data_IF_909482839682
#
_entry.id   IF_909482839682
#
_cell.length_a   1.000
_cell.length_b   1.000
_cell.length_c   1.000
_cell.angle_alpha   90.00
_cell.angle_beta   90.00
_cell.angle_gamma   90.00
#
_symmetry.space_group_name_H-M   'P 1'
#
loop_
_entity.id
_entity.type
_entity.pdbx_description
1 polymer ?
#
# COMPACT_ATOMS: atom_id res chain seq x y z
N UNK A 1 -1.08 -9.26 -18.15
CA UNK A 1 -2.28 -8.61 -16.78
C UNK A 1 -2.19 -7.08 -16.71
N UNK A 2 -2.89 -6.36 -17.22
CA UNK A 2 -2.90 -4.72 -16.91
C UNK A 2 -3.75 -4.28 -15.71
N UNK A 3 -3.16 -3.08 -15.29
CA UNK A 3 -3.58 -2.39 -13.96
C UNK A 3 -4.72 -1.81 -14.74
N UNK A 4 -6.15 -1.76 -13.84
CA UNK A 4 -7.37 -0.98 -13.74
C UNK A 4 -7.73 -0.61 -12.63
N UNK A 5 -8.51 0.39 -12.39
CA UNK A 5 -7.84 1.33 -13.07
C UNK A 5 -6.93 1.72 -13.06
N UNK A 6 -6.17 2.71 -14.12
CA UNK A 6 -4.99 3.35 -14.49
C UNK A 6 -4.70 4.07 -12.92
N UNK A 7 -3.17 4.48 -12.60
CA UNK A 7 -2.83 5.32 -11.35
C UNK A 7 -3.05 6.37 -11.64
N UNK A 8 -4.07 6.94 -10.42
CA UNK A 8 -4.45 8.18 -10.58
C UNK A 8 -4.24 8.74 -9.36
N UNK A 9 -5.15 10.44 -9.41
CA UNK A 9 -4.41 11.48 -8.27
C UNK A 9 -5.79 10.92 -6.58
N UNK A 10 -6.70 9.81 -7.02
CA UNK A 10 -7.22 9.06 -5.60
C UNK A 10 -6.44 8.11 -5.17
N UNK A 11 -5.03 7.87 -5.89
CA UNK A 11 -4.08 6.58 -5.32
C UNK A 11 -3.74 7.05 -3.72
N UNK A 12 -2.79 6.33 -3.20
CA UNK A 12 -1.56 7.02 -2.04
C UNK A 12 -0.32 6.74 -3.09
N UNK A 13 -0.21 8.03 -3.40
CA UNK A 13 1.21 8.12 -4.07
C UNK A 13 2.03 8.43 -3.27
N UNK A 14 3.50 7.95 -2.94
CA UNK A 14 4.81 9.19 -2.88
C UNK A 14 6.19 9.04 -3.94
N UNK A 15 6.65 9.38 -3.84
CA UNK A 15 7.04 10.31 -4.68
C UNK A 15 7.07 11.46 -6.00
N UNK A 16 7.27 11.43 -7.26
CA UNK A 16 6.65 12.32 -8.21
C UNK A 16 5.92 11.79 -8.77
N UNK A 17 4.07 12.13 -8.19
CA UNK A 17 2.69 12.14 -8.86
C UNK A 17 2.66 12.46 -10.41
N UNK A 18 3.66 13.04 -11.11
CA UNK A 18 4.05 13.54 -12.55
C UNK A 18 4.91 11.96 -13.42
N UNK A 19 5.14 11.25 -12.38
CA UNK A 19 6.56 10.90 -13.00
C UNK A 19 5.95 10.05 -14.22
N UNK A 20 6.74 9.73 -15.31
CA UNK A 20 6.33 8.77 -16.33
C UNK A 20 6.33 7.57 -15.84
N UNK A 21 7.58 6.86 -15.08
CA UNK A 21 7.37 6.05 -14.39
C UNK A 21 6.68 5.74 -13.16
N UNK A 22 5.41 4.82 -13.34
CA UNK A 22 4.85 4.55 -11.79
C UNK A 22 4.81 3.07 -11.59
N UNK A 23 4.60 2.81 -10.56
CA UNK A 23 4.57 1.55 -10.03
C UNK A 23 3.77 1.52 -8.93
N UNK A 24 3.09 0.56 -8.51
CA UNK A 24 1.81 0.07 -7.98
C UNK A 24 2.13 -1.33 -7.43
N UNK A 25 1.82 -1.07 -5.88
CA UNK A 25 1.79 -2.36 -5.23
C UNK A 25 0.11 -2.91 -4.84
N UNK A 26 0.21 -3.70 -5.26
CA UNK A 26 -1.45 -4.23 -3.85
C UNK A 26 -0.85 -4.91 -2.74
N UNK A 27 -1.18 -4.34 -1.62
CA UNK A 27 -0.65 -5.46 -0.45
C UNK A 27 -1.57 -5.55 0.81
N UNK A 28 -0.79 -6.24 1.46
CA UNK A 28 -1.57 -7.05 2.72
C UNK A 28 -0.80 -6.36 3.70
N UNK A 29 -1.28 -5.34 4.84
CA UNK A 29 -0.21 -5.72 6.07
C UNK A 29 0.22 -6.85 6.56
N UNK A 30 -0.85 -7.56 6.92
CA UNK A 30 -0.54 -8.83 7.50
C UNK A 30 0.26 -9.92 6.87
N UNK A 31 0.20 -10.09 5.56
CA UNK A 31 1.11 -10.82 4.77
C UNK A 31 2.67 -10.87 4.89
N UNK A 32 3.43 -11.80 5.29
CA UNK A 32 4.71 -11.69 5.47
C UNK A 32 5.24 -11.56 4.41
N UNK A 33 5.08 -11.86 3.11
CA UNK A 33 5.91 -11.08 2.13
C UNK A 33 5.42 -10.07 1.51
N UNK A 34 4.57 -8.95 1.60
CA UNK A 34 4.48 -7.88 1.83
C UNK A 34 5.48 -7.26 3.05
N UNK A 35 5.84 -7.67 3.85
CA UNK A 35 6.43 -7.24 5.25
C UNK A 35 7.64 -7.38 4.48
N UNK A 36 8.44 -8.39 4.30
CA UNK A 36 9.51 -9.02 3.21
C UNK A 36 9.59 -7.34 2.10
N UNK A 37 8.57 -7.07 1.06
CA UNK A 37 8.78 -6.23 0.49
C UNK A 37 9.15 -4.79 0.86
N UNK A 38 8.66 -4.51 2.08
CA UNK A 38 8.52 -3.28 2.38
C UNK A 38 9.71 -1.89 2.28
N UNK A 39 10.87 -3.16 2.98
CA UNK A 39 12.25 -2.26 2.68
C UNK A 39 12.38 -2.04 1.46
N UNK A 40 12.22 -3.01 0.69
CA UNK A 40 12.62 -2.96 -0.91
C UNK A 40 11.69 -1.75 -1.40
N UNK A 41 10.47 -1.69 -1.48
CA UNK A 41 9.62 -0.61 -1.98
C UNK A 41 10.13 0.63 -1.25
N UNK A 42 10.25 0.96 -0.19
CA UNK A 42 10.82 2.15 0.79
C UNK A 42 12.41 2.40 -0.07
N UNK A 43 13.28 1.78 0.31
CA UNK A 43 14.58 1.52 -1.05
C UNK A 43 14.56 2.32 -2.28
N UNK A 44 13.17 1.91 -3.50
CA UNK A 44 12.95 2.16 -4.35
C UNK A 44 12.37 3.21 -4.11
N UNK A 45 11.66 4.33 -3.19
CA UNK A 45 11.21 5.61 -3.30
C UNK A 45 12.60 6.53 -2.68
N UNK A 46 12.99 5.89 -1.97
CA UNK A 46 14.28 6.50 -1.03
C UNK A 46 15.73 6.94 -2.81
N UNK A 47 15.93 6.05 -3.75
CA UNK A 47 16.70 5.90 -4.82
C UNK A 47 16.21 7.12 -5.89
N UNK A 48 14.54 6.81 -6.10
CA UNK A 48 13.98 7.13 -7.55
C UNK A 48 12.68 8.00 -7.14
N UNK A 49 12.50 8.25 -6.12
CA UNK A 49 11.66 9.05 -5.23
C UNK A 49 11.39 10.55 -6.18
N UNK A 50 12.02 11.31 -6.90
CA UNK A 50 11.93 12.34 -8.15
C UNK A 50 11.33 12.19 -9.48
N UNK A 51 11.80 10.61 -9.60
CA UNK A 51 11.30 9.91 -11.06
C UNK A 51 10.98 8.82 -11.35
N UNK A 52 10.23 8.31 -10.40
CA UNK A 52 8.87 7.53 -10.18
C UNK A 52 7.94 7.87 -9.46
N UNK A 53 6.36 7.69 -9.84
CA UNK A 53 5.26 7.47 -8.58
C UNK A 53 5.22 5.99 -8.16
N UNK A 54 5.26 6.25 -6.68
CA UNK A 54 5.11 4.38 -6.36
C UNK A 54 3.92 5.00 -5.55
N UNK A 55 2.07 4.12 -5.71
CA UNK A 55 1.59 3.79 -4.94
C UNK A 55 1.24 2.45 -4.38
N UNK A 56 0.72 2.19 -3.24
CA UNK A 56 -0.19 1.49 -2.55
C UNK A 56 -1.51 1.14 -3.05
N UNK A 57 -2.22 0.28 -2.81
CA UNK A 57 -3.34 -0.58 -2.96
C UNK A 57 -3.72 -1.31 -1.49
N UNK A 58 -4.61 -1.37 -1.09
CA UNK A 58 -5.15 -2.68 -0.41
C UNK A 58 -5.93 -3.64 -0.60
N UNK A 59 -5.05 -4.88 -0.12
CA UNK A 59 -5.95 -6.05 -1.03
C UNK A 59 -5.35 -7.07 0.06
N UNK A 60 -6.71 -6.84 1.31
CA UNK A 60 -6.26 -7.36 2.44
C UNK A 60 -7.15 -8.86 2.30
N UNK A 61 -5.91 -10.36 2.06
CA UNK A 61 -6.46 -11.67 2.02
C UNK A 61 -7.43 -11.97 3.40
N UNK A 62 -8.16 -11.54 3.78
CA UNK A 62 -9.28 -11.53 5.13
C UNK A 62 -9.36 -13.10 5.49
N UNK A 63 -9.22 -14.19 4.83
CA UNK A 63 -9.27 -15.51 4.99
C UNK A 63 -7.98 -16.28 5.51
N UNK A 64 -6.92 -15.36 5.46
CA UNK A 64 -5.65 -15.90 5.33
C UNK A 64 -5.16 -15.20 6.41
N UNK A 65 -5.18 -13.60 6.29
CA UNK A 65 -4.80 -12.53 7.36
C UNK A 65 -6.02 -11.87 8.64
N UNK A 66 -6.74 -12.72 9.31
CA UNK A 66 -7.80 -11.84 10.05
C UNK A 66 -7.60 -10.46 10.14
N UNK A 67 -6.27 -10.30 10.38
CA UNK A 67 -5.97 -8.28 11.19
C UNK A 67 -5.38 -7.42 9.84
N UNK A 68 -5.81 -8.17 8.86
CA UNK A 68 -5.47 -7.29 7.00
C UNK A 68 -6.39 -6.04 7.25
N UNK A 69 -7.89 -6.33 7.36
CA UNK A 69 -8.78 -5.72 6.96
C UNK A 69 -8.64 -4.47 7.84
N UNK A 70 -9.04 -4.63 8.99
CA UNK A 70 -8.40 -3.91 10.30
C UNK A 70 -7.57 -3.06 10.11
N UNK A 71 -6.29 -3.13 9.62
CA UNK A 71 -4.73 -2.75 9.26
C UNK A 71 -5.25 -1.66 8.38
N UNK A 72 -5.78 -2.07 7.64
CA UNK A 72 -5.75 -1.40 6.26
C UNK A 72 -6.97 -0.51 6.53
N UNK A 73 -8.05 -0.45 7.12
CA UNK A 73 -8.89 0.53 7.88
C UNK A 73 -7.97 1.68 8.58
N UNK A 74 -7.24 1.07 9.22
CA UNK A 74 -6.24 2.68 9.78
C UNK A 74 -5.37 3.19 9.10
N UNK A 75 -4.74 2.36 7.84
CA UNK A 75 -4.12 2.85 7.30
C UNK A 75 -4.87 4.23 6.20
N UNK A 76 -6.62 3.53 6.21
CA UNK A 76 -7.33 4.84 5.42
C UNK A 76 -7.53 5.70 6.33
N UNK A 77 -7.66 5.55 7.35
CA UNK A 77 -8.04 6.71 8.67
C UNK A 77 -7.35 7.83 9.05
N UNK A 78 -5.40 7.18 8.55
CA UNK A 78 -4.46 8.04 8.22
C UNK A 78 -4.47 8.69 7.18
N UNK A 79 -4.82 8.18 6.25
CA UNK A 79 -4.96 8.82 4.70
C UNK A 79 -6.10 10.00 4.89
N UNK A 80 -7.10 9.56 5.77
CA UNK A 80 -8.28 10.75 5.54
C UNK A 80 -7.68 12.10 6.26
N UNK A 81 -6.65 11.99 7.36
CA UNK A 81 -6.02 13.14 7.82
C UNK A 81 -4.74 13.49 7.50
N UNK A 82 -4.22 12.82 5.97
CA UNK A 82 -3.04 13.23 5.29
C UNK A 82 -1.71 12.63 5.61
N UNK A 83 -1.59 11.62 6.30
CA UNK A 83 -0.96 10.68 6.88
C UNK A 83 -1.09 9.36 6.98
N UNK A 84 -1.01 8.95 5.54
CA UNK A 84 -1.44 7.34 5.14
C UNK A 84 0.11 7.20 4.93
N UNK A 85 1.33 7.49 4.67
CA UNK A 85 2.39 6.91 4.77
C UNK A 85 3.27 6.65 6.10
N UNK A 86 2.96 7.39 6.73
CA UNK A 86 3.95 7.47 8.24
C UNK A 86 2.81 6.07 9.06
N UNK A 87 1.57 6.25 9.06
CA UNK A 87 0.67 4.82 9.21
C UNK A 87 1.25 3.70 8.80
N UNK A 88 1.48 3.58 6.98
CA UNK A 88 1.67 2.46 6.49
C UNK A 88 3.12 1.93 6.91
N UNK A 89 3.95 2.93 7.11
CA UNK A 89 5.16 2.55 7.82
C UNK A 89 5.03 1.70 8.74
N UNK A 90 4.06 2.95 10.07
CA UNK A 90 4.38 1.85 11.45
C UNK A 90 3.83 0.68 11.76
N UNK A 91 2.24 -0.29 10.52
CA UNK A 91 1.54 -1.07 10.12
C UNK A 91 2.56 -1.99 9.96
N UNK A 92 3.66 -1.90 8.90
CA UNK A 92 4.76 -2.97 8.45
C UNK A 92 5.56 -3.01 9.65
N UNK A 93 6.41 -1.73 9.84
CA UNK A 93 7.54 -1.94 11.25
C UNK A 93 6.90 -2.63 12.46
N UNK A 94 5.75 -2.62 12.51
CA UNK A 94 5.13 -3.85 13.65
C UNK A 94 4.18 -4.46 13.16
N UNK A 95 4.37 -5.71 12.33
CA UNK A 95 3.44 -6.62 11.66
C UNK A 95 3.11 -7.68 12.59
N UNK A 96 3.96 -7.96 13.34
CA UNK A 96 4.04 -9.10 14.58
C UNK A 96 2.89 -8.56 15.36
N UNK A 97 2.87 -7.43 15.61
CA UNK A 97 1.77 -6.80 16.73
C UNK A 97 0.31 -6.20 16.16
N UNK A 98 -0.07 -6.45 15.15
CA UNK A 98 -1.09 -5.99 14.61
C UNK A 98 -2.53 -6.50 15.34
N UNK A 99 -3.22 -5.58 15.39
CA UNK A 99 -4.19 -5.52 16.49
C UNK A 99 -4.49 -4.07 17.32
N UNK A 100 -5.50 -4.76 17.70
CA UNK A 100 -5.95 -3.02 18.71
C UNK A 100 -5.46 -2.35 19.40
N UNK A 101 -4.52 -2.67 20.25
CA UNK A 101 -3.35 -2.08 20.86
C UNK A 101 -2.77 -1.23 19.91
N UNK A 102 -1.78 -1.91 18.76
CA UNK A 102 -1.12 -1.06 17.86
C UNK A 102 -2.12 0.16 17.11
N UNK A 103 -3.14 -0.65 16.59
CA UNK A 103 -4.03 0.44 16.10
C UNK A 103 -4.62 1.77 16.68
N UNK A 104 -4.64 1.65 18.32
CA UNK A 104 -4.62 2.98 19.12
C UNK A 104 -3.33 3.72 19.28
N UNK A 105 -2.60 2.61 19.42
CA UNK A 105 -1.36 3.78 19.80
C UNK A 105 -0.88 4.72 17.86
N UNK A 106 -1.53 4.09 16.94
CA UNK A 106 -1.18 4.72 15.68
C UNK A 106 -2.40 5.79 15.63
N UNK A 107 -3.37 5.61 15.94
CA UNK A 107 -4.61 6.48 16.12
C UNK A 107 -4.23 7.51 17.34
N UNK A 108 -3.70 7.28 18.66
CA UNK A 108 -3.20 8.22 19.21
C UNK A 108 -2.19 9.24 18.80
N UNK A 109 -1.14 8.63 17.78
CA UNK A 109 0.00 9.18 17.31
C UNK A 109 -0.31 10.56 16.24
N UNK A 110 -1.62 10.02 15.80
CA UNK A 110 -2.22 10.95 14.30
C UNK A 110 -2.88 12.11 15.01
N UNK A 111 -2.62 11.89 16.99
CA UNK A 111 -3.70 12.78 17.34
C UNK A 111 -5.12 13.26 17.90
N UNK A 112 -5.54 11.72 17.46
CA UNK A 112 -6.93 11.50 17.36
C UNK A 112 -7.36 10.48 18.28
N UNK A 113 -9.20 10.50 18.65
CA UNK A 113 -9.44 9.50 19.98
C UNK A 113 -9.55 8.18 19.73
N UNK A 114 -9.63 7.35 20.18
CA UNK A 114 -10.27 6.00 19.91
C UNK A 114 -11.99 6.40 19.28
N UNK A 115 -12.40 6.75 19.96
CA UNK A 115 -14.18 7.56 19.58
C UNK A 115 -13.80 8.48 18.27
N UNK A 116 -13.10 9.38 18.00
CA UNK A 116 -12.77 9.73 16.74
C UNK A 116 -12.81 8.41 15.57
N UNK A 117 -11.97 7.83 15.70
CA UNK A 117 -11.46 6.64 14.78
C UNK A 117 -12.75 5.74 14.79
N UNK A 118 -13.74 5.27 15.91
CA UNK A 118 -14.77 4.71 15.77
C UNK A 118 -15.93 5.38 14.84
N UNK A 119 -16.22 6.79 15.40
CA UNK A 119 -16.98 7.25 14.38
C UNK A 119 -16.58 6.94 13.31
N UNK A 120 -15.31 7.36 12.86
CA UNK A 120 -14.99 7.32 11.00
C UNK A 120 -15.47 6.07 10.79
N UNK A 121 -15.05 4.85 11.54
CA UNK A 121 -15.67 3.35 11.20
C UNK A 121 -16.70 3.06 10.91
N UNK A 122 -17.37 3.57 11.61
CA UNK A 122 -18.87 3.43 11.71
C UNK A 122 -20.06 4.50 10.52
N UNK A 123 -18.56 5.24 10.06
CA UNK A 123 -19.25 6.28 9.12
C UNK A 123 -19.05 4.89 7.57
N UNK A 124 -18.16 3.95 7.48
CA UNK A 124 -18.14 3.42 6.36
C UNK A 124 -17.21 3.56 5.30
N UNK A 125 -17.48 4.91 4.97
CA UNK A 125 -16.19 5.23 4.24
C UNK A 125 -14.73 4.69 4.07
N UNK A 126 -14.30 4.27 4.73
CA UNK A 126 -12.79 3.96 5.33
C UNK A 126 -13.17 2.16 4.79
N UNK A 127 -13.89 1.49 4.91
CA UNK A 127 -14.50 -0.26 4.27
C UNK A 127 -14.37 0.19 3.01
N UNK A 128 -15.42 0.95 2.42
CA UNK A 128 -15.81 1.32 1.12
C UNK A 128 -14.31 1.64 0.41
N UNK A 129 -13.04 2.14 1.06
CA UNK A 129 -12.04 2.20 0.01
C UNK A 129 -11.48 1.38 -0.16
N UNK A 130 -11.23 0.68 0.90
CA UNK A 130 -10.54 -0.56 1.13
C UNK A 130 -11.14 -1.82 0.04
N UNK A 131 -12.33 -2.13 -0.03
CA UNK A 131 -13.05 -2.68 -0.87
C UNK A 131 -13.18 -2.47 -2.28
N UNK A 132 -12.70 -0.90 -2.62
CA UNK A 132 -12.56 -0.68 -4.05
C UNK A 132 -11.48 -0.92 -4.31
N UNK A 133 -10.01 -0.78 -3.32
CA UNK A 133 -8.96 -0.87 -3.80
C UNK A 133 -8.80 -2.34 -4.21
N UNK A 134 -9.74 -3.67 -3.72
CA UNK A 134 -10.14 -5.19 -3.84
C UNK A 134 -10.43 -5.10 -5.05
N UNK A 135 -11.72 -4.73 -5.22
CA UNK A 135 -12.27 -4.41 -6.07
C UNK A 135 -11.20 -4.17 -7.59
N UNK A 136 -10.51 -3.35 -7.60
CA UNK A 136 -9.77 -2.93 -8.34
C UNK A 136 -8.23 -3.78 -8.51
N UNK A 137 -8.32 -4.58 -7.87
CA UNK A 137 -7.20 -5.53 -8.02
C UNK A 137 -7.91 -6.99 -8.34
N UNK A 138 -8.82 -7.62 -8.34
CA UNK A 138 -9.66 -8.53 -8.50
C UNK A 138 -9.48 -8.32 -10.22
N UNK A 139 -10.08 -7.24 -10.59
CA UNK A 139 -10.09 -6.47 -12.35
C UNK A 139 -8.53 -6.60 -12.94
N UNK A 140 -7.47 -6.50 -12.25
CA UNK A 140 -6.73 -6.32 -12.74
C UNK A 140 -5.50 -7.17 -13.02
N UNK A 141 -6.25 -8.73 -12.12
CA UNK A 141 -5.86 -10.36 -12.05
C UNK A 141 -5.46 -10.54 -10.83
N UNK A 142 -5.04 -9.36 -10.19
CA UNK A 142 -4.26 -9.78 -8.63
C UNK A 142 -5.08 -11.18 -8.05
N UNK A 143 -4.24 -12.22 -7.59
CA UNK A 143 -4.60 -13.38 -6.83
C UNK A 143 -3.70 -13.61 -5.42
N UNK A 144 -3.24 -12.47 -4.99
CA UNK A 144 -1.55 -13.64 -4.47
C UNK A 144 -0.93 -11.33 -4.06
N UNK A 145 -0.56 -11.33 -2.66
CA UNK A 145 0.05 -10.35 -2.20
C UNK A 145 1.64 -10.33 -1.87
N UNK A 146 2.81 -9.73 -2.34
CA UNK A 146 2.28 -8.16 -2.69
C UNK A 146 2.27 -8.93 -4.58
N UNK A 147 2.05 -7.86 -4.83
CA UNK A 147 1.09 -8.02 -6.43
C UNK A 147 2.27 -6.16 -6.99
N UNK A 148 2.64 -6.34 -7.90
CA UNK A 148 3.40 -5.21 -8.35
C UNK A 148 2.65 -4.50 -9.89
N UNK A 149 2.64 -3.86 -10.05
CA UNK A 149 2.26 -3.15 -11.87
C UNK A 149 3.72 -2.21 -11.78
N UNK A 150 4.17 -2.40 -13.21
CA UNK A 150 5.21 -1.35 -13.16
C UNK A 150 4.50 -0.64 -14.68
N UNK A 151 4.41 0.81 -14.87
CA UNK A 151 3.43 1.60 -16.18
C UNK A 151 2.15 0.61 -16.43
N UNK A 152 1.67 0.86 -15.43
CA UNK A 152 0.23 -0.41 -15.77
C UNK A 152 0.31 -1.75 -16.32
N UNK A 153 1.80 -2.48 -16.42
CA UNK A 153 1.91 -3.73 -16.43
C UNK A 153 2.10 -4.54 -15.43
N UNK A 154 1.62 -5.87 -15.47
CA UNK A 154 1.84 -6.62 -14.35
C UNK A 154 3.56 -6.95 -14.25
N UNK A 155 4.27 -6.75 -12.66
CA UNK A 155 5.76 -7.32 -12.74
C UNK A 155 5.84 -8.51 -11.95
N UNK A 156 6.68 -9.45 -12.03
CA UNK A 156 6.79 -11.06 -11.22
C UNK A 156 7.65 -10.48 -11.30
N UNK A 157 8.61 -10.63 -9.70
CA UNK A 157 9.79 -10.12 -8.94
C UNK A 157 10.37 -11.58 -8.63
N UNK A 158 10.62 -12.44 -10.20
CA UNK A 158 11.59 -13.57 -10.17
C UNK A 158 12.74 -13.32 -9.79
N UNK A 159 13.05 -14.18 -8.49
CA UNK A 159 14.52 -14.34 -8.26
C UNK A 159 14.56 -13.05 -6.90
N UNK A 160 13.33 -12.75 -6.49
CA UNK A 160 13.36 -12.14 -5.57
C UNK A 160 12.84 -10.29 -5.69
N UNK A 161 12.70 -9.56 -4.34
CA UNK A 161 11.84 -8.10 -4.49
C UNK A 161 12.98 -7.52 -5.46
N UNK A 162 14.36 -7.92 -4.67
CA UNK A 162 15.52 -6.99 -5.43
C UNK A 162 15.08 -6.76 -6.62
N UNK A 163 14.97 -7.49 -7.46
CA UNK A 163 14.53 -7.57 -8.73
C UNK A 163 13.81 -6.20 -9.22
N UNK A 164 12.94 -5.87 -8.64
CA UNK A 164 12.15 -4.52 -8.70
C UNK A 164 12.89 -3.43 -8.92
N UNK A 165 13.86 -3.18 -7.71
CA UNK A 165 14.66 -2.11 -7.92
C UNK A 165 15.66 -2.19 -9.04
N UNK A 166 15.97 -3.24 -9.69
CA UNK A 166 17.03 -3.33 -10.58
C UNK A 166 15.61 -3.15 -12.47
N UNK A 167 14.63 -3.56 -12.38
CA UNK A 167 14.35 -3.34 -13.15
C UNK A 167 13.11 -1.79 -13.41
N UNK A 168 13.27 -0.63 -12.18
CA UNK A 168 12.73 0.14 -11.73
C UNK A 168 13.70 1.34 -12.52
N UNK A 169 14.80 0.94 -11.90
CA UNK A 169 16.63 1.30 -12.35
C UNK A 169 16.92 1.71 -13.61
N UNK A 170 16.51 0.07 -14.44
CA UNK A 170 16.94 0.29 -16.31
C UNK A 170 15.74 1.16 -16.54
N UNK A 171 14.62 1.19 -16.07
CA UNK A 171 13.46 2.59 -16.68
C UNK A 171 14.00 3.70 -16.37
N UNK A 172 14.93 4.19 -15.39
CA UNK A 172 15.38 5.18 -14.52
C UNK A 172 16.19 5.81 -15.90
N UNK A 173 17.81 4.80 -15.79
CA UNK A 173 18.18 5.15 -17.25
C UNK A 173 18.37 5.38 -18.30
N UNK A 174 17.17 4.81 -18.81
CA UNK A 174 16.01 5.13 -20.49
C UNK A 174 15.70 6.47 -20.66
N UNK A 175 15.40 7.15 -19.43
CA UNK A 175 14.10 7.96 -19.07
C UNK A 175 15.77 9.78 -18.92
#
# INVERSE_FOLDING_TARGET
MSLKPPLSANDHTVGNAKAAIQVVEYGDYQCPYCGDACPVTQELVRRYGDKIAFAFRNFPLVEAHPEAFNAAIVAEFAASLGQFWPAHDALYENQDALGPELYGQIVASLGQSAEQFQTAVDAGELAARVRQDMESGLRSGVNGTPCFFINGQRFDPRGGFESLLDAVGQLVERT
#
